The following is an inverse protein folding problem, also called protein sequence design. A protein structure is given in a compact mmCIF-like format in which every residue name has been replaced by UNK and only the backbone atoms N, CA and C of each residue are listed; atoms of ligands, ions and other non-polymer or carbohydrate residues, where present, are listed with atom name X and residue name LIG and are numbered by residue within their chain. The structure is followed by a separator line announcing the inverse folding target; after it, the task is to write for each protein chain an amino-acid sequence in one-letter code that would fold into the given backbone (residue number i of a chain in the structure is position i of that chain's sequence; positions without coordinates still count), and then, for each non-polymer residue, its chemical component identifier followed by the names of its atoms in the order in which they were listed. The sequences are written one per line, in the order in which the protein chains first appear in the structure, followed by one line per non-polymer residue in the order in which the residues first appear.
data_IF_740350018545
#
_entry.id   IF_740350018545
#
_cell.length_a   1.000
_cell.length_b   1.000
_cell.length_c   1.000
_cell.angle_alpha   90.00
_cell.angle_beta   90.00
_cell.angle_gamma   90.00
#
_symmetry.space_group_name_H-M   'P 1'
#
loop_
_entity.id
_entity.type
_entity.pdbx_description
1 polymer ?
#
# COMPACT_ATOMS: atom_id res chain seq x y z
N UNK A 1 69.44 -20.78 59.55
CA UNK A 1 70.52 -20.24 58.96
C UNK A 1 70.16 -20.56 57.33
N UNK A 2 70.09 -19.52 56.74
CA UNK A 2 70.65 -19.08 55.51
C UNK A 2 69.66 -19.41 54.20
N UNK A 3 69.09 -18.77 53.83
CA UNK A 3 68.90 -18.62 52.28
C UNK A 3 68.46 -19.79 51.07
N UNK A 4 67.89 -19.95 50.37
CA UNK A 4 68.38 -19.97 48.78
C UNK A 4 66.34 -19.82 48.34
N UNK A 5 65.82 -18.89 47.45
CA UNK A 5 65.91 -19.23 46.47
C UNK A 5 64.27 -19.12 45.85
N UNK A 6 63.95 -18.72 44.89
CA UNK A 6 62.98 -18.33 44.14
C UNK A 6 62.64 -17.83 43.22
N UNK A 7 63.07 -17.22 42.01
CA UNK A 7 62.40 -16.13 41.12
C UNK A 7 61.04 -16.67 40.79
N UNK A 8 60.03 -16.97 40.86
CA UNK A 8 58.64 -17.11 40.13
C UNK A 8 58.11 -15.71 39.74
N UNK A 9 58.55 -15.83 38.40
CA UNK A 9 58.16 -14.81 37.26
C UNK A 9 57.01 -15.10 36.93
N UNK A 10 55.88 -14.66 37.57
CA UNK A 10 54.60 -14.71 36.94
C UNK A 10 53.48 -13.76 36.04
N UNK A 11 53.80 -14.38 35.13
CA UNK A 11 53.22 -13.95 33.84
C UNK A 11 52.11 -13.54 33.73
N UNK A 12 51.94 -11.87 34.06
CA UNK A 12 50.22 -11.51 34.00
C UNK A 12 49.24 -11.96 32.76
N UNK A 13 48.53 -12.82 33.02
CA UNK A 13 47.41 -13.13 31.88
C UNK A 13 46.46 -11.63 32.46
N UNK A 14 46.65 -10.94 31.36
CA UNK A 14 45.80 -9.76 31.06
C UNK A 14 44.46 -10.57 30.05
N UNK A 15 43.68 -10.84 31.52
CA UNK A 15 42.33 -10.94 30.70
C UNK A 15 41.54 -9.80 30.41
N UNK A 16 41.61 -9.92 29.14
CA UNK A 16 40.69 -8.56 28.37
C UNK A 16 38.83 -9.61 28.97
N UNK A 17 38.45 -8.91 29.58
CA UNK A 17 36.69 -9.12 30.24
C UNK A 17 36.03 -7.97 28.93
N UNK A 18 36.69 -8.71 27.83
CA UNK A 18 34.99 -8.00 26.64
C UNK A 18 33.36 -7.98 27.22
N UNK A 19 33.78 -7.10 28.09
CA UNK A 19 32.28 -6.79 28.71
C UNK A 19 31.44 -6.24 27.54
N UNK A 20 30.51 -7.57 26.81
CA UNK A 20 29.69 -7.49 25.66
C UNK A 20 28.75 -6.48 26.85
N UNK A 21 28.89 -5.60 26.48
CA UNK A 21 27.81 -4.10 26.46
C UNK A 21 26.57 -5.01 25.47
N UNK A 22 25.74 -5.81 26.35
CA UNK A 22 24.45 -6.16 25.27
C UNK A 22 23.85 -5.02 25.33
N UNK A 23 23.78 -4.73 23.51
CA UNK A 23 22.75 -3.88 22.92
C UNK A 23 21.64 -5.03 23.06
N UNK A 24 20.91 -4.75 24.26
CA UNK A 24 19.87 -5.10 24.13
C UNK A 24 19.43 -4.08 23.60
N UNK A 25 19.08 -4.29 21.93
CA UNK A 25 18.66 -3.87 21.23
C UNK A 25 17.00 -3.19 21.95
N UNK A 26 16.75 -2.43 22.60
CA UNK A 26 15.47 -1.66 22.71
C UNK A 26 14.80 -1.13 21.61
N UNK A 27 13.93 -2.62 20.87
CA UNK A 27 13.08 -1.67 19.63
C UNK A 27 12.99 -0.72 19.92
N UNK A 28 13.56 -0.02 19.52
CA UNK A 28 12.83 1.91 19.01
C UNK A 28 11.68 1.30 18.89
N UNK A 29 10.44 1.85 19.43
CA UNK A 29 9.19 2.33 18.95
C UNK A 29 9.18 3.25 18.31
N UNK A 30 9.73 2.88 16.86
CA UNK A 30 9.50 3.72 15.77
C UNK A 30 7.93 4.32 15.96
N UNK A 31 7.48 6.06 15.74
CA UNK A 31 6.71 6.26 16.29
C UNK A 31 5.48 5.37 15.26
N UNK A 32 4.35 4.83 15.50
CA UNK A 32 3.52 4.05 14.65
C UNK A 32 3.14 4.96 13.65
N UNK A 33 3.03 6.46 13.33
CA UNK A 33 2.70 7.46 11.98
C UNK A 33 3.38 7.22 11.21
N UNK A 34 5.27 6.47 11.58
CA UNK A 34 5.45 6.66 10.09
C UNK A 34 6.10 5.12 9.52
N UNK A 35 5.27 3.91 10.17
CA UNK A 35 5.01 3.01 9.65
C UNK A 35 3.13 2.98 8.85
N UNK A 36 2.30 3.68 9.16
CA UNK A 36 1.31 4.20 9.07
C UNK A 36 1.29 4.62 7.83
N UNK A 37 2.14 5.73 7.66
CA UNK A 37 2.39 6.73 6.25
C UNK A 37 2.86 5.68 5.11
N UNK A 38 3.90 4.72 5.26
CA UNK A 38 4.25 4.02 4.43
C UNK A 38 3.35 2.30 4.13
N UNK A 39 2.39 2.23 4.98
CA UNK A 39 1.25 1.54 4.39
C UNK A 39 0.37 2.43 3.36
N UNK A 40 0.15 3.87 3.89
CA UNK A 40 -1.10 4.66 2.64
C UNK A 40 -0.16 4.84 1.86
N UNK A 41 1.63 4.81 1.53
CA UNK A 41 1.85 4.81 0.26
C UNK A 41 1.86 3.77 -0.38
N UNK A 42 1.56 2.64 -0.04
CA UNK A 42 1.65 1.27 -0.73
C UNK A 42 -0.18 1.24 -1.08
N UNK A 43 -0.98 1.89 -0.34
CA UNK A 43 -2.23 2.00 -1.15
C UNK A 43 -2.25 2.74 -1.98
N UNK A 44 -1.79 3.88 -2.07
CA UNK A 44 -1.57 4.70 -3.84
C UNK A 44 -0.94 3.21 -4.74
N UNK A 45 -0.10 2.93 -4.08
CA UNK A 45 0.52 1.82 -5.40
C UNK A 45 -0.55 1.10 -6.13
N UNK A 46 -1.71 0.20 -4.75
CA UNK A 46 -2.49 -0.87 -5.74
C UNK A 46 -3.22 0.42 -6.14
N UNK A 47 -3.85 1.14 -5.61
CA UNK A 47 -4.72 2.53 -6.61
C UNK A 47 -4.20 2.10 -8.03
N UNK A 48 -3.04 2.40 -8.57
CA UNK A 48 -2.68 1.88 -9.49
C UNK A 48 -2.54 0.29 -10.19
N UNK A 49 -2.71 -0.27 -9.47
CA UNK A 49 -2.41 -1.78 -10.04
C UNK A 49 -4.15 -1.91 -10.39
N UNK A 50 -4.99 -1.05 -9.84
CA UNK A 50 -6.24 -1.50 -10.05
C UNK A 50 -6.70 -1.18 -11.86
N UNK A 51 -5.98 0.84 -11.66
CA UNK A 51 -5.86 1.14 -12.94
C UNK A 51 -5.40 0.59 -14.30
N UNK A 52 -4.38 0.08 -14.09
CA UNK A 52 -3.78 -0.80 -15.22
C UNK A 52 -4.35 -2.16 -15.47
N UNK A 53 -5.24 -2.71 -14.47
CA UNK A 53 -5.89 -3.73 -14.49
C UNK A 53 -7.48 -3.51 -15.49
N UNK A 54 -7.94 -2.09 -15.48
CA UNK A 54 -8.98 -1.84 -15.88
C UNK A 54 -8.86 -1.16 -17.06
N UNK A 55 -7.48 -0.38 -17.77
CA UNK A 55 -6.95 -0.02 -18.97
C UNK A 55 -7.16 -1.33 -19.71
N UNK A 56 -6.32 -2.28 -19.10
CA UNK A 56 -6.01 -3.36 -19.53
C UNK A 56 -7.49 -4.53 -20.29
N UNK A 57 -8.68 -4.27 -19.60
CA UNK A 57 -9.62 -4.86 -19.60
C UNK A 57 -10.33 -4.00 -20.52
N UNK A 58 -10.18 -2.42 -20.56
CA UNK A 58 -10.69 -1.88 -21.48
C UNK A 58 -10.22 -1.72 -23.29
N UNK A 59 -9.03 -2.60 -23.15
CA UNK A 59 -8.37 -3.03 -24.88
C UNK A 59 -8.75 -3.82 -25.18
N UNK A 60 -9.55 -4.96 -24.37
CA UNK A 60 -10.13 -6.22 -25.11
C UNK A 60 -11.54 -6.18 -25.18
N UNK A 61 -12.16 -5.11 -24.50
CA UNK A 61 -13.90 -5.00 -24.26
C UNK A 61 -14.39 -3.54 -25.24
N UNK A 62 -14.07 -3.39 -26.59
CA UNK A 62 -14.54 -2.95 -27.46
C UNK A 62 -14.49 -1.13 -26.33
N UNK A 63 -13.20 -0.98 -25.53
CA UNK A 63 -13.27 0.82 -25.11
C UNK A 63 -14.68 0.87 -24.15
N UNK A 64 -14.82 -0.20 -23.61
CA UNK A 64 -15.64 -0.20 -22.80
C UNK A 64 -14.64 -1.21 -20.94
N UNK A 65 -15.05 0.16 -19.88
CA UNK A 65 -14.59 -0.74 -18.80
C UNK A 65 -15.18 -1.37 -17.86
N UNK A 66 -14.70 -2.03 -16.87
CA UNK A 66 -15.44 -3.02 -16.09
C UNK A 66 -16.87 -2.39 -15.40
N UNK A 67 -17.92 -2.71 -15.52
CA UNK A 67 -19.02 -2.57 -14.70
C UNK A 67 -19.12 -3.39 -13.18
N UNK A 68 -18.16 -4.34 -13.04
CA UNK A 68 -18.57 -4.99 -11.95
C UNK A 68 -17.23 -5.73 -11.29
N UNK A 69 -17.31 -6.26 -10.66
CA UNK A 69 -15.72 -7.06 -9.95
C UNK A 69 -16.12 -8.18 -9.63
N UNK A 70 -15.97 -8.91 -11.08
CA UNK A 70 -16.47 -10.05 -11.12
C UNK A 70 -14.81 -11.25 -11.86
N UNK A 71 -15.14 -12.37 -12.40
CA UNK A 71 -13.75 -13.10 -12.38
C UNK A 71 -13.01 -12.45 -13.84
N UNK A 72 -14.24 -12.02 -14.78
CA UNK A 72 -13.81 -11.40 -15.77
C UNK A 72 -12.68 -10.23 -15.54
N UNK A 73 -13.09 -9.16 -14.75
CA UNK A 73 -12.25 -8.19 -14.27
C UNK A 73 -11.25 -8.50 -13.67
N UNK A 74 -11.31 -9.59 -12.87
CA UNK A 74 -9.93 -9.82 -11.83
C UNK A 74 -9.18 -10.62 -12.45
N UNK A 75 -9.30 -11.19 -14.00
CA UNK A 75 -8.78 -12.03 -14.55
C UNK A 75 -7.64 -11.02 -15.36
N UNK A 76 -8.06 -9.61 -15.40
CA UNK A 76 -6.53 -8.69 -15.93
C UNK A 76 -5.51 -8.03 -14.80
N UNK A 77 -5.97 -8.53 -13.64
CA UNK A 77 -4.83 -8.34 -12.53
C UNK A 77 -3.47 -9.28 -12.76
N UNK A 78 -2.43 -8.76 -12.44
CA UNK A 78 -1.19 -10.09 -12.48
C UNK A 78 -1.52 -11.42 -12.02
N UNK A 79 -0.99 -12.38 -12.90
CA UNK A 79 -0.90 -13.75 -12.58
C UNK A 79 -2.31 -14.56 -13.43
N UNK A 80 -3.52 -13.51 -13.95
CA UNK A 80 -4.31 -13.40 -14.13
C UNK A 80 -4.68 -14.04 -15.55
N UNK A 81 -5.57 -14.80 -16.19
CA UNK A 81 -5.82 -14.80 -18.11
C UNK A 81 -6.94 -14.24 -17.98
N UNK A 82 -7.54 -13.39 -19.00
CA UNK A 82 -8.86 -13.45 -19.73
C UNK A 82 -9.19 -14.70 -20.35
N UNK A 83 -8.58 -15.16 -21.80
CA UNK A 83 -9.24 -15.75 -22.30
C UNK A 83 -10.07 -17.26 -21.63
N UNK A 84 -9.40 -17.35 -20.45
CA UNK A 84 -10.05 -18.33 -19.47
C UNK A 84 -10.87 -17.92 -18.15
N UNK A 85 -11.01 -16.11 -18.40
CA UNK A 85 -11.52 -15.62 -16.95
C UNK A 85 -10.52 -16.18 -15.75
N UNK A 86 -9.57 -16.36 -15.66
CA UNK A 86 -9.10 -16.96 -14.41
C UNK A 86 -8.62 -15.75 -14.08
N UNK A 87 -8.83 -15.75 -12.27
CA UNK A 87 -8.83 -14.41 -11.63
C UNK A 87 -7.51 -14.59 -11.51
N UNK A 88 -6.58 -13.06 -11.34
CA UNK A 88 -5.23 -12.91 -10.95
C UNK A 88 -4.94 -12.38 -9.54
N UNK A 89 -3.97 -12.21 -9.24
CA UNK A 89 -3.38 -12.04 -7.65
C UNK A 89 -4.23 -10.49 -7.29
N UNK A 90 -4.45 -10.66 -6.25
CA UNK A 90 -5.16 -9.42 -5.46
C UNK A 90 -4.46 -8.86 -5.22
N UNK A 91 -3.85 -7.15 -5.26
CA UNK A 91 -3.03 -6.46 -4.09
C UNK A 91 -3.12 -6.61 -2.73
N UNK A 92 -2.26 -6.89 -2.09
CA UNK A 92 -1.90 -7.17 -0.72
C UNK A 92 -2.66 -5.57 0.37
N UNK A 93 -3.50 -5.65 1.23
CA UNK A 93 -4.02 -4.63 1.84
C UNK A 93 -2.98 -4.57 3.02
N UNK A 94 -2.16 -3.28 2.53
CA UNK A 94 -0.66 -3.03 4.00
C UNK A 94 -1.35 -2.93 5.33
N UNK A 95 -2.37 -2.79 5.88
CA UNK A 95 -3.17 -2.79 7.38
C UNK A 95 -3.49 -4.25 7.72
N UNK A 96 -4.39 -5.32 6.81
CA UNK A 96 -4.93 -6.43 7.38
C UNK A 96 -3.83 -7.64 6.72
N UNK A 97 -2.72 -7.51 6.10
CA UNK A 97 -1.70 -8.43 5.40
C UNK A 97 -2.11 -9.22 4.21
N UNK A 98 -3.50 -9.10 4.18
CA UNK A 98 -4.12 -10.11 3.05
C UNK A 98 -4.69 -9.40 1.77
N UNK A 99 -4.69 -10.49 0.74
CA UNK A 99 -4.97 -10.55 -0.39
C UNK A 99 -6.51 -9.76 -0.68
N UNK A 100 -6.31 -8.41 -1.41
CA UNK A 100 -7.92 -7.90 -1.50
C UNK A 100 -8.33 -7.38 -3.18
N UNK A 101 -9.27 -7.58 -3.55
CA UNK A 101 -9.80 -7.27 -4.84
C UNK A 101 -10.32 -6.01 -4.61
N UNK A 102 -10.50 -5.25 -5.61
CA UNK A 102 -11.28 -3.72 -5.37
C UNK A 102 -12.59 -4.57 -4.84
N UNK A 103 -13.29 -3.55 -4.04
CA UNK A 103 -14.63 -3.32 -3.73
C UNK A 103 -15.43 -2.39 -5.19
N UNK A 104 -17.01 -2.73 -5.48
CA UNK A 104 -17.54 -2.18 -6.19
C UNK A 104 -17.79 -0.81 -5.22
N UNK A 105 -18.16 0.56 -6.10
CA UNK A 105 -17.98 1.55 -5.22
C UNK A 105 -19.28 2.52 -5.60
N UNK A 106 -18.84 3.44 -5.35
CA UNK A 106 -20.40 4.54 -4.98
C UNK A 106 -20.43 5.35 -5.82
N UNK A 107 -19.23 6.10 -6.02
CA UNK A 107 -19.03 7.33 -6.99
C UNK A 107 -19.82 7.29 -8.35
N UNK A 108 -20.44 8.76 -8.35
CA UNK A 108 -21.14 8.60 -9.50
C UNK A 108 -20.96 10.01 -10.04
N UNK A 109 -20.01 10.69 -9.13
CA UNK A 109 -19.81 12.16 -9.74
C UNK A 109 -18.24 12.50 -9.30
N UNK A 110 -17.24 12.66 -10.69
CA UNK A 110 -15.67 12.66 -9.84
C UNK A 110 -15.47 14.04 -9.85
N UNK A 111 -16.08 15.04 -10.57
CA UNK A 111 -15.66 16.62 -10.20
C UNK A 111 -16.67 17.13 -8.57
N UNK A 112 -17.54 16.26 -8.34
CA UNK A 112 -17.88 16.43 -6.93
C UNK A 112 -17.39 15.24 -6.02
N UNK A 113 -16.68 14.50 -6.20
CA UNK A 113 -16.40 13.61 -5.40
C UNK A 113 -14.87 14.41 -5.16
N UNK A 114 -13.95 14.49 -5.67
CA UNK A 114 -12.49 15.29 -5.83
C UNK A 114 -12.93 16.53 -4.92
N UNK A 115 -13.71 17.09 -4.82
CA UNK A 115 -14.39 18.34 -3.68
C UNK A 115 -14.58 18.25 -2.51
N UNK A 116 -15.60 16.96 -2.38
CA UNK A 116 -16.02 16.69 -1.30
C UNK A 116 -15.11 15.64 -0.22
N UNK A 117 -15.26 15.95 1.29
CA UNK A 117 -14.33 16.08 2.29
C UNK A 117 -14.47 14.52 2.21
N UNK A 118 -13.26 14.01 2.62
CA UNK A 118 -12.93 12.33 3.17
C UNK A 118 -14.39 12.01 3.52
N UNK A 119 -14.87 10.92 3.45
CA UNK A 119 -15.66 9.41 3.27
C UNK A 119 -15.60 8.51 4.20
N UNK A 120 -16.19 8.01 4.36
CA UNK A 120 -15.99 6.36 5.35
C UNK A 120 -15.71 5.31 4.16
N UNK A 121 -14.34 4.94 4.30
CA UNK A 121 -13.75 3.93 3.63
C UNK A 121 -12.80 2.83 4.80
N UNK A 122 -12.94 1.83 4.77
CA UNK A 122 -12.02 0.78 5.49
C UNK A 122 -10.91 1.00 5.24
N UNK A 123 -9.41 1.02 6.36
CA UNK A 123 -7.99 1.36 5.99
C UNK A 123 -7.84 0.65 4.82
N UNK A 124 -6.72 0.61 3.97
CA UNK A 124 -6.45 -0.29 2.47
C UNK A 124 -7.14 -0.63 1.84
N UNK A 125 -8.80 -0.78 2.18
CA UNK A 125 -9.79 -1.02 1.13
C UNK A 125 -9.36 -0.14 -0.26
N UNK A 126 -9.60 -0.92 -1.33
CA UNK A 126 -9.45 0.05 -2.94
C UNK A 126 -10.85 -0.28 -3.37
N UNK A 127 -11.30 1.34 -3.22
CA UNK A 127 -12.69 0.68 -4.30
C UNK A 127 -12.89 1.13 -6.17
N UNK A 128 -13.45 0.97 -6.53
CA UNK A 128 -13.76 0.60 -8.09
C UNK A 128 -15.24 1.35 -8.60
N UNK A 129 -15.46 2.60 -8.94
CA UNK A 129 -16.74 2.99 -9.10
C UNK A 129 -16.80 3.09 -10.46
N UNK A 130 -17.50 2.10 -11.51
CA UNK A 130 -17.78 2.28 -12.86
C UNK A 130 -18.82 3.35 -13.22
N UNK A 131 -18.51 4.41 -14.13
CA UNK A 131 -19.51 5.59 -14.70
C UNK A 131 -19.98 5.50 -15.79
N UNK A 132 -20.92 6.16 -15.88
CA UNK A 132 -21.34 6.28 -17.26
C UNK A 132 -21.71 4.66 -18.07
N UNK A 133 -22.02 3.92 -17.19
CA UNK A 133 -22.32 2.32 -17.50
C UNK A 133 -20.66 1.83 -18.85
N UNK A 134 -19.41 2.42 -17.24
CA UNK A 134 -18.43 1.83 -18.29
C UNK A 134 -17.64 2.79 -19.52
N UNK A 135 -18.36 3.93 -19.02
CA UNK A 135 -17.48 4.81 -20.12
C UNK A 135 -16.24 5.36 -19.20
N UNK A 136 -16.05 5.54 -18.51
CA UNK A 136 -14.77 6.22 -17.73
C UNK A 136 -15.48 4.85 -16.01
N UNK A 137 -13.98 5.12 -14.90
CA UNK A 137 -14.18 4.97 -14.02
C UNK A 137 -13.62 6.16 -13.20
N UNK A 138 -14.09 5.56 -11.61
CA UNK A 138 -13.27 6.52 -10.55
C UNK A 138 -12.38 5.34 -9.75
N UNK A 139 -11.54 5.80 -9.02
CA UNK A 139 -10.76 4.64 -7.78
C UNK A 139 -10.15 5.64 -6.67
N UNK A 140 -10.50 4.93 -5.54
CA UNK A 140 -10.40 5.53 -3.98
C UNK A 140 -9.86 4.46 -3.33
N UNK A 141 -8.98 4.44 -2.68
CA UNK A 141 -8.49 3.98 -1.33
C UNK A 141 -8.68 4.23 0.28
N UNK A 142 -9.11 3.67 1.01
CA UNK A 142 -9.17 4.36 2.58
C UNK A 142 -7.43 4.12 2.63
N UNK A 143 -7.30 5.41 4.16
CA UNK A 143 -6.40 5.55 4.44
C UNK A 143 -6.41 5.33 6.12
N UNK A 144 -5.20 5.25 6.33
CA UNK A 144 -4.99 5.05 7.85
C UNK A 144 -6.07 4.93 8.90
N UNK A 145 -6.91 5.80 8.99
CA UNK A 145 -8.23 6.49 9.84
C UNK A 145 -9.89 6.26 8.96
N UNK A 146 -9.60 4.67 8.35
CA UNK A 146 -10.93 4.70 7.85
C UNK A 146 -11.59 5.35 7.18
N UNK A 147 -11.47 6.39 6.63
CA UNK A 147 -11.45 7.77 5.72
C UNK A 147 -10.77 6.75 4.87
N UNK A 148 -11.57 7.85 2.84
CA UNK A 148 -11.07 7.61 1.91
C UNK A 148 -9.89 8.70 1.68
N UNK A 149 -8.60 8.17 1.03
CA UNK A 149 -7.49 9.37 0.76
C UNK A 149 -7.60 10.64 0.48
N UNK A 150 -7.27 11.55 1.10
CA UNK A 150 -7.28 12.97 1.06
C UNK A 150 -6.26 13.49 -0.20
N UNK A 151 -6.58 14.20 -1.19
CA UNK A 151 -5.98 14.67 -2.32
C UNK A 151 -4.59 15.53 -1.98
N UNK A 152 -3.45 15.37 -2.14
CA UNK A 152 -2.05 16.00 -2.02
C UNK A 152 -2.09 17.59 -2.81
N UNK A 153 -2.88 17.28 -4.24
CA UNK A 153 -3.45 18.04 -4.90
C UNK A 153 -3.85 19.54 -4.13
N UNK A 154 -3.26 20.70 -4.19
CA UNK A 154 -3.86 21.85 -3.54
C UNK A 154 -4.94 22.15 -4.34
N UNK A 155 -5.27 21.92 -5.44
CA UNK A 155 -6.35 22.29 -6.58
C UNK A 155 -7.58 21.41 -5.98
N UNK A 156 -7.01 20.45 -5.30
CA UNK A 156 -8.18 19.86 -5.07
C UNK A 156 -8.26 18.75 -3.70
N UNK A 157 -8.94 19.91 -2.55
CA UNK A 157 -8.71 19.99 -1.56
C UNK A 157 -9.26 18.66 -0.73
N UNK A 158 -9.87 17.85 -1.76
CA UNK A 158 -11.17 16.52 -0.79
C UNK A 158 -10.42 15.13 -1.39
N UNK A 159 -11.42 14.35 -1.61
CA UNK A 159 -11.18 13.05 -1.73
C UNK A 159 -9.94 12.56 -2.87
N UNK A 160 -9.26 12.00 -2.43
CA UNK A 160 -7.99 11.47 -4.15
C UNK A 160 -9.00 10.40 -4.56
N UNK A 161 -9.05 10.73 -5.99
CA UNK A 161 -9.88 10.04 -6.55
C UNK A 161 -8.49 9.68 -8.24
N UNK A 162 -8.37 8.56 -8.52
CA UNK A 162 -7.66 8.27 -10.04
C UNK A 162 -9.03 7.82 -11.24
N UNK A 163 -8.73 8.27 -11.93
CA UNK A 163 -9.80 8.33 -13.02
C UNK A 163 -9.07 8.66 -14.22
N UNK A 164 -9.89 8.17 -15.43
CA UNK A 164 -9.43 8.67 -17.08
C UNK A 164 -9.74 9.78 -17.17
N UNK A 165 -10.67 10.24 -16.50
CA UNK A 165 -10.83 11.91 -17.01
C UNK A 165 -9.70 12.81 -16.65
N UNK A 166 -8.77 12.68 -17.30
CA UNK A 166 -7.40 13.37 -16.73
C UNK A 166 -6.77 13.65 -15.88
N UNK A 167 -6.14 13.01 -15.05
CA UNK A 167 -5.48 13.57 -14.02
C UNK A 167 -4.19 13.77 -15.04
N UNK A 168 -3.39 14.95 -14.96
CA UNK A 168 -2.37 15.02 -15.03
C UNK A 168 -1.94 15.19 -14.17
N UNK A 169 -0.58 14.55 -13.30
CA UNK A 169 0.20 15.13 -12.31
C UNK A 169 0.40 16.58 -12.67
N UNK A 170 0.74 17.68 -11.63
CA UNK A 170 1.63 18.56 -11.77
C UNK A 170 3.02 18.51 -11.86
N UNK A 171 3.57 18.92 -12.97
CA UNK A 171 4.76 18.76 -13.77
C UNK A 171 5.68 19.79 -12.44
#
# INVERSE_FOLDING_TARGET
MKRTSDRLLLLGALTMALASTGCAGGGANVPDTINERAKTLVVRSNLLVVQKAAEKYFKDHTYMYPTAIDDDFKSYFEGGDPATKKPGNPPINPFTGNPEFPVLGTVTDLAQARQAPPSDLKRGVIEYSPLENGKSYGIRGGDEKDKAMHSEDAAQMGTLIISRDTWKPSD
#
